data_IF_889928184355
#
_entry.id   IF_889928184355
#
_cell.length_a   1.000
_cell.length_b   1.000
_cell.length_c   1.000
_cell.angle_alpha   90.00
_cell.angle_beta   90.00
_cell.angle_gamma   90.00
#
_symmetry.space_group_name_H-M   'P 1'
#
loop_
_entity.id
_entity.type
_entity.pdbx_description
1 polymer ?
#
# COMPACT_ATOMS: atom_id res chain seq x y z
N UNK A 1 22.97 22.27 39.04
CA UNK A 1 22.59 22.04 37.87
C UNK A 1 22.83 21.48 36.59
N UNK A 2 22.63 20.27 36.60
CA UNK A 2 22.91 19.22 35.88
C UNK A 2 21.79 19.21 34.21
N UNK A 3 22.47 19.63 32.73
CA UNK A 3 21.31 19.62 32.10
C UNK A 3 21.38 18.04 31.79
N UNK A 4 20.47 17.43 31.33
CA UNK A 4 20.52 16.15 31.03
C UNK A 4 20.47 15.78 29.49
N UNK A 5 21.31 14.43 29.12
CA UNK A 5 21.31 14.50 27.61
C UNK A 5 20.18 14.19 26.77
N UNK A 6 20.18 15.13 26.24
CA UNK A 6 20.39 14.65 24.86
C UNK A 6 20.17 13.60 24.06
N UNK A 7 18.82 12.65 24.57
CA UNK A 7 18.45 11.52 23.70
C UNK A 7 19.06 11.84 22.00
N UNK A 8 19.67 11.68 21.72
CA UNK A 8 19.71 11.71 20.09
C UNK A 8 18.54 10.75 19.61
N UNK A 9 17.26 10.78 19.21
CA UNK A 9 16.58 9.60 18.83
C UNK A 9 17.37 9.31 16.70
N UNK A 10 17.46 8.16 17.02
CA UNK A 10 17.91 7.53 15.90
C UNK A 10 16.85 8.37 14.55
N UNK A 11 17.57 8.43 13.59
CA UNK A 11 16.48 9.44 12.39
C UNK A 11 15.75 7.97 11.68
N UNK A 12 14.93 7.96 12.17
CA UNK A 12 13.23 7.44 11.61
C UNK A 12 13.57 7.26 10.51
N UNK A 13 14.65 6.01 9.73
CA UNK A 13 14.31 5.54 8.13
C UNK A 13 12.61 6.06 8.10
N UNK A 14 13.13 7.09 6.62
CA UNK A 14 11.53 6.82 6.23
C UNK A 14 10.89 5.70 5.11
N UNK A 15 10.39 5.10 6.30
CA UNK A 15 10.21 3.82 6.13
C UNK A 15 8.72 3.85 5.40
N UNK A 16 8.42 3.58 4.52
CA UNK A 16 7.52 3.25 3.78
C UNK A 16 6.41 2.26 4.17
N UNK A 17 5.45 3.15 4.67
CA UNK A 17 5.15 2.27 6.32
C UNK A 17 3.48 1.70 5.70
N UNK A 18 3.85 0.62 5.54
CA UNK A 18 2.82 -0.55 5.48
C UNK A 18 2.61 -1.15 6.76
N UNK A 19 0.96 -0.78 7.58
CA UNK A 19 0.86 -1.41 8.30
C UNK A 19 1.00 -3.18 8.33
N UNK A 20 0.47 -3.33 9.63
CA UNK A 20 -0.14 -5.19 9.64
C UNK A 20 -1.06 -5.30 8.76
N UNK A 21 -1.06 -6.23 8.74
CA UNK A 21 -2.08 -7.13 7.87
C UNK A 21 -3.25 -7.62 9.28
N UNK A 22 -4.79 -6.98 8.96
CA UNK A 22 -5.74 -7.07 9.74
C UNK A 22 -7.00 -7.79 8.99
N UNK A 23 -7.34 -8.76 9.74
CA UNK A 23 -9.05 -9.74 8.76
C UNK A 23 -9.78 -8.23 9.49
N UNK A 24 -10.62 -7.94 8.40
CA UNK A 24 -11.89 -6.82 8.43
C UNK A 24 -13.08 -7.91 9.08
N UNK A 25 -13.88 -7.04 9.98
CA UNK A 25 -14.58 -7.13 10.68
C UNK A 25 -15.91 -7.02 10.69
N UNK A 26 -16.41 -6.90 9.01
CA UNK A 26 -17.41 -7.04 8.58
C UNK A 26 -18.29 -8.33 8.08
N UNK A 27 -19.14 -7.97 7.79
CA UNK A 27 -20.35 -9.48 7.08
C UNK A 27 -19.99 -10.03 6.47
N UNK A 28 -18.50 -10.27 5.60
CA UNK A 28 -17.74 -10.83 4.08
C UNK A 28 -16.11 -11.06 5.23
N UNK A 29 -16.31 -11.29 6.29
CA UNK A 29 -14.99 -11.43 6.97
C UNK A 29 -13.65 -12.12 6.31
N UNK A 30 -13.87 -13.30 5.45
CA UNK A 30 -13.04 -13.98 5.04
C UNK A 30 -13.24 -13.60 3.35
N UNK A 31 -13.39 -12.47 2.89
CA UNK A 31 -13.00 -12.02 1.95
C UNK A 31 -12.26 -10.44 1.72
N UNK A 32 -12.00 -9.84 2.71
CA UNK A 32 -11.80 -8.77 3.22
C UNK A 32 -10.95 -8.68 3.99
N UNK A 33 -9.47 -7.96 3.98
CA UNK A 33 -8.36 -7.69 4.42
C UNK A 33 -7.86 -5.98 4.84
N UNK A 34 -7.85 -5.80 5.57
CA UNK A 34 -6.91 -4.56 5.38
C UNK A 34 -5.97 -3.98 5.99
N UNK A 35 -5.27 -3.25 5.54
CA UNK A 35 -3.81 -2.02 6.25
C UNK A 35 -4.20 -1.03 6.13
N UNK A 36 -2.88 -0.38 6.48
CA UNK A 36 -2.73 1.20 6.71
C UNK A 36 -1.44 1.29 5.93
N UNK A 37 -1.89 2.34 4.86
CA UNK A 37 -0.02 3.14 4.20
C UNK A 37 0.05 4.44 5.06
N UNK A 38 0.93 4.54 4.89
CA UNK A 38 1.81 5.32 5.54
C UNK A 38 1.80 7.12 5.07
N UNK A 39 1.52 8.16 5.79
CA UNK A 39 0.86 9.73 4.81
C UNK A 39 2.18 9.74 4.20
N UNK A 40 3.40 9.56 3.76
CA UNK A 40 4.29 10.10 2.96
C UNK A 40 4.09 9.71 1.48
N UNK A 41 2.88 8.11 1.34
CA UNK A 41 2.68 7.49 0.28
C UNK A 41 2.37 8.68 -0.82
N UNK A 42 2.83 9.07 -2.21
CA UNK A 42 1.85 10.16 -2.62
C UNK A 42 1.26 9.41 -3.93
N UNK A 43 -0.62 8.97 -3.86
CA UNK A 43 -1.47 8.39 -4.21
C UNK A 43 -1.09 7.77 -6.09
N UNK A 44 -0.74 9.45 -6.72
CA UNK A 44 -0.28 9.00 -7.83
C UNK A 44 0.19 8.05 -8.47
N UNK A 45 1.94 8.34 -7.57
CA UNK A 45 2.97 7.51 -7.95
C UNK A 45 2.86 6.04 -7.06
N UNK A 46 2.14 5.34 -6.45
CA UNK A 46 1.74 4.34 -6.33
C UNK A 46 0.66 4.03 -7.08
N UNK A 47 -0.17 4.35 -7.34
CA UNK A 47 -1.25 3.96 -8.38
C UNK A 47 -0.23 3.71 -9.77
N UNK A 48 0.73 4.89 -10.23
CA UNK A 48 1.39 4.00 -11.25
C UNK A 48 2.16 2.78 -11.05
N UNK A 49 2.82 2.75 -9.60
CA UNK A 49 3.42 1.25 -9.89
C UNK A 49 2.54 0.37 -9.67
N UNK A 50 1.67 0.68 -9.07
CA UNK A 50 0.49 -0.55 -9.27
C UNK A 50 0.29 -0.94 -10.88
N UNK A 51 -0.28 0.19 -11.55
CA UNK A 51 -0.63 -0.82 -12.93
C UNK A 51 0.83 -0.61 -13.53
N UNK A 52 1.67 -0.25 -13.63
CA UNK A 52 3.16 -1.28 -13.92
C UNK A 52 3.13 -2.45 -13.37
N UNK A 53 2.67 -2.77 -12.23
CA UNK A 53 2.72 -3.77 -12.29
C UNK A 53 1.71 -4.94 -12.41
N UNK A 54 0.96 -4.23 -13.19
CA UNK A 54 -0.29 -4.88 -14.13
C UNK A 54 -1.55 -5.13 -13.46
N UNK A 55 -1.99 -4.04 -12.45
CA UNK A 55 -3.23 -3.99 -12.08
C UNK A 55 -3.55 -2.79 -13.34
N UNK A 56 -5.16 -3.23 -13.15
CA UNK A 56 -6.35 -2.50 -14.36
C UNK A 56 -6.63 -1.25 -12.87
N UNK A 57 -6.65 0.13 -13.12
CA UNK A 57 -7.49 1.35 -12.68
C UNK A 57 -8.90 1.03 -12.72
N UNK A 58 -9.76 0.42 -12.09
CA UNK A 58 -11.21 0.50 -11.79
C UNK A 58 -11.40 1.88 -11.60
N UNK A 59 -11.09 2.58 -10.75
CA UNK A 59 -12.00 3.75 -10.07
C UNK A 59 -11.24 5.06 -9.74
N UNK A 60 -11.14 5.80 -9.84
CA UNK A 60 -10.52 7.16 -9.60
C UNK A 60 -11.46 8.13 -9.30
N UNK A 61 -11.36 8.53 -8.11
CA UNK A 61 -12.82 8.90 -7.20
C UNK A 61 -11.49 10.12 -6.39
N UNK A 62 -11.81 11.37 -6.19
CA UNK A 62 -10.70 12.26 -5.33
C UNK A 62 -10.57 11.58 -4.08
N UNK A 63 -11.60 10.79 -3.30
CA UNK A 63 -11.32 9.78 -1.77
C UNK A 63 -10.91 8.71 -2.01
N UNK A 64 -11.28 7.96 -3.08
CA UNK A 64 -11.16 6.68 -3.32
C UNK A 64 -10.25 6.36 -5.14
N UNK A 65 -9.13 5.32 -4.63
CA UNK A 65 -8.60 3.96 -5.97
C UNK A 65 -9.13 3.40 -5.51
N UNK A 66 -9.49 2.47 -6.50
CA UNK A 66 -9.85 1.38 -6.98
C UNK A 66 -8.93 0.22 -7.74
N UNK A 67 -7.73 -0.44 -7.77
CA UNK A 67 -7.09 -1.13 -8.55
C UNK A 67 -7.61 -3.13 -8.64
N UNK A 68 -7.61 -2.97 -9.61
CA UNK A 68 -7.73 -5.13 -9.74
C UNK A 68 -6.67 -5.76 -10.44
N UNK A 69 -5.97 -6.62 -9.68
CA UNK A 69 -5.29 -7.74 -10.60
C UNK A 69 -5.70 -8.46 -11.63
N UNK A 70 -4.95 -9.20 -12.59
CA UNK A 70 -5.67 -9.84 -13.17
C UNK A 70 -6.04 -11.10 -12.59
N UNK A 71 -5.43 -11.74 -11.68
CA UNK A 71 -5.90 -12.60 -10.76
C UNK A 71 -6.92 -12.33 -9.81
N UNK A 72 -7.49 -11.42 -10.13
CA UNK A 72 -9.03 -10.77 -9.43
C UNK A 72 -9.30 -10.24 -8.44
N UNK A 73 -7.67 -10.65 -7.66
CA UNK A 73 -7.88 -9.60 -6.38
C UNK A 73 -8.11 -8.10 -6.49
N UNK A 74 -8.89 -7.34 -5.57
CA UNK A 74 -8.84 -6.08 -6.03
C UNK A 74 -7.96 -5.15 -4.25
N UNK A 75 -7.69 -3.95 -4.44
CA UNK A 75 -7.44 -3.21 -3.67
C UNK A 75 -8.15 -1.55 -3.59
N UNK A 76 -9.04 -1.55 -2.59
CA UNK A 76 -9.24 -0.52 -2.52
C UNK A 76 -8.92 0.65 -1.53
N UNK A 77 -8.29 1.58 -1.71
CA UNK A 77 -7.32 2.22 -1.07
C UNK A 77 -8.54 3.85 -0.72
N UNK A 78 -8.84 4.26 0.02
CA UNK A 78 -9.34 5.54 0.83
C UNK A 78 -8.07 6.50 1.16
N UNK A 79 -7.81 7.49 0.17
CA UNK A 79 -7.01 8.41 -0.04
C UNK A 79 -6.53 9.44 1.07
N UNK A 80 -7.76 10.03 1.69
CA UNK A 80 -7.89 11.12 3.27
C UNK A 80 -7.59 9.98 4.50
N UNK A 81 -7.84 8.62 4.67
CA UNK A 81 -6.80 7.91 5.83
C UNK A 81 -5.58 6.99 5.77
N UNK A 82 -5.46 6.82 4.09
CA UNK A 82 -4.25 5.93 3.95
C UNK A 82 -5.01 4.43 4.14
N UNK A 83 -6.58 4.20 4.02
CA UNK A 83 -6.96 2.47 4.49
C UNK A 83 -6.59 2.15 3.20
N UNK A 84 -6.18 1.03 3.17
CA UNK A 84 -6.15 0.03 2.00
C UNK A 84 -6.95 -1.42 2.30
N UNK A 85 -8.17 -1.78 1.90
CA UNK A 85 -8.66 -2.89 1.75
C UNK A 85 -8.50 -4.03 0.14
N UNK A 86 -7.91 -5.20 1.09
CA UNK A 86 -7.65 -6.09 0.15
C UNK A 86 -8.78 -6.81 0.03
N UNK A 87 -9.29 -7.08 -1.13
CA UNK A 87 -10.40 -8.16 -1.40
C UNK A 87 -9.81 -9.17 -2.55
N UNK A 88 -10.01 -10.20 -1.39
CA UNK A 88 -9.97 -12.10 -2.36
C UNK A 88 -10.77 -12.28 -3.13
N UNK A 89 -10.95 -12.67 -4.39
CA UNK A 89 -11.52 -13.56 -5.01
C UNK A 89 -12.83 -14.07 -4.63
N UNK A 90 -13.87 -14.66 -4.60
CA UNK A 90 -14.79 -15.59 -3.90
C UNK A 90 -14.16 -17.09 -4.58
N UNK A 91 -14.00 -17.20 -5.59
CA UNK A 91 -12.96 -18.73 -6.12
C UNK A 91 -11.73 -18.98 -5.74
N UNK A 92 -11.72 -18.07 -4.55
CA UNK A 92 -10.40 -18.70 -3.46
C UNK A 92 -10.89 -19.45 -2.18
N UNK A 93 -10.28 -20.81 -2.08
CA UNK A 93 -10.73 -21.59 -1.29
C UNK A 93 -10.49 -20.66 0.40
N UNK A 94 -11.61 -21.04 0.91
CA UNK A 94 -11.82 -20.05 2.64
C UNK A 94 -10.21 -20.28 3.18
N UNK A 95 -9.63 -21.86 3.28
CA UNK A 95 -8.35 -21.80 4.21
C UNK A 95 -7.30 -21.38 3.11
N UNK A 96 -7.11 -20.95 1.77
CA UNK A 96 -6.12 -20.31 0.85
C UNK A 96 -6.21 -18.83 1.29
N UNK A 97 -7.34 -18.33 1.68
CA UNK A 97 -7.73 -16.62 1.62
C UNK A 97 -6.41 -15.55 2.15
N UNK A 98 -6.25 -16.32 3.92
CA UNK A 98 -5.48 -15.59 4.46
C UNK A 98 -4.51 -15.87 3.95
N UNK A 99 -3.63 -16.68 3.08
CA UNK A 99 -2.44 -16.72 2.68
C UNK A 99 -2.38 -16.25 1.24
N UNK A 100 -3.68 -16.10 0.99
CA UNK A 100 -3.70 -14.85 -0.49
C UNK A 100 -3.60 -13.56 0.11
N UNK A 101 -4.33 -13.20 1.15
CA UNK A 101 -4.16 -11.45 1.36
C UNK A 101 -2.75 -11.05 1.82
N UNK A 102 -1.78 -12.55 3.07
CA UNK A 102 -0.38 -11.99 3.06
C UNK A 102 0.38 -11.73 1.43
N UNK A 103 0.17 -13.17 0.78
CA UNK A 103 1.13 -12.72 -0.55
C UNK A 103 0.72 -11.28 -1.08
N UNK A 104 -0.25 -10.90 -1.05
CA UNK A 104 -0.92 -8.99 -1.71
C UNK A 104 -0.53 -8.04 -1.15
N UNK A 105 -0.37 -8.35 0.23
CA UNK A 105 0.42 -7.45 1.75
C UNK A 105 1.86 -7.13 1.17
N UNK A 106 2.27 -8.58 1.45
CA UNK A 106 3.82 -8.31 0.92
C UNK A 106 4.22 -7.67 -0.24
N UNK A 107 3.69 -7.75 -1.66
CA UNK A 107 3.87 -7.36 -2.94
C UNK A 107 3.66 -5.96 -2.83
N UNK A 108 2.80 -5.63 -1.71
CA UNK A 108 2.32 -4.51 -1.59
C UNK A 108 3.57 -3.31 -1.10
N UNK A 109 4.00 -4.21 -0.12
CA UNK A 109 5.11 -3.41 0.60
C UNK A 109 6.34 -3.18 -0.15
N UNK A 110 6.72 -4.38 -1.12
CA UNK A 110 7.66 -4.30 -1.91
C UNK A 110 7.54 -3.22 -2.91
N UNK A 111 6.53 -2.92 -3.13
CA UNK A 111 6.17 -1.51 -4.46
C UNK A 111 6.75 -0.67 -3.51
N UNK A 112 5.90 -0.47 -2.52
CA UNK A 112 6.46 0.34 -1.51
C UNK A 112 7.84 1.04 -1.27
N UNK A 113 8.23 -0.04 -0.95
CA UNK A 113 10.19 0.28 -0.22
C UNK A 113 10.75 0.08 -1.79
N UNK A 114 10.40 0.18 -2.99
CA UNK A 114 10.89 0.73 -4.56
C UNK A 114 10.48 2.07 -4.59
N UNK A 115 9.49 2.72 -3.76
CA UNK A 115 9.23 4.41 -3.56
C UNK A 115 10.19 5.30 -3.00
N UNK A 116 10.96 4.68 -2.30
CA UNK A 116 11.95 5.44 -1.46
C UNK A 116 13.22 5.07 -1.76
N UNK A 117 13.64 4.94 -3.29
CA UNK A 117 14.65 5.05 -4.04
C UNK A 117 14.46 6.46 -4.70
N UNK A 118 16.04 7.65 -5.01
CA UNK A 118 15.83 8.52 -4.95
C UNK A 118 14.98 9.02 -6.63
N UNK A 119 13.85 9.70 -6.40
CA UNK A 119 13.71 10.55 -7.53
C UNK A 119 14.61 10.83 -8.41
N UNK A 120 14.88 10.01 -9.77
CA UNK A 120 15.81 10.67 -10.50
C UNK A 120 14.59 11.43 -11.64
N UNK A 121 14.73 12.75 -11.03
CA UNK A 121 14.11 13.90 -11.86
C UNK A 121 15.04 13.36 -13.57
N UNK A 122 14.48 13.12 -14.22
CA UNK A 122 15.30 13.49 -15.70
C UNK A 122 15.36 14.72 -15.80
N UNK A 123 16.92 14.81 -16.31
CA UNK A 123 17.37 16.10 -16.22
C UNK A 123 17.13 16.62 -17.71
N UNK A 124 16.35 17.70 -17.90
CA UNK A 124 15.49 18.05 -19.12
C UNK A 124 17.31 19.04 -19.56
N UNK A 125 18.43 18.29 -20.32
CA UNK A 125 18.73 18.45 -21.49
C UNK A 125 18.63 19.44 -22.25
N UNK A 126 18.17 20.67 -21.82
CA UNK A 126 18.00 21.97 -22.98
C UNK A 126 19.26 22.03 -24.23
N UNK A 127 18.84 21.59 -25.27
CA UNK A 127 20.10 21.71 -26.35
C UNK A 127 18.95 23.07 -27.19
#
# INVERSE_FOLDING_TARGET
MTSPPILSEPPRAASSSLSALERDSGCCRDLNWRCQLGPEIRPEALERRLVAAGYDSRCRHPALRVLRHPSGHELAWVLASGRVQIRIPLGVDVDHRPAAARRIHAALGELLSQASGPDQDPEVTTR
#
